data_IF_014527354227
#
_entry.id   IF_014527354227
#
_cell.length_a   1.000
_cell.length_b   1.000
_cell.length_c   1.000
_cell.angle_alpha   90.00
_cell.angle_beta   90.00
_cell.angle_gamma   90.00
#
_symmetry.space_group_name_H-M   'P 1'
#
loop_
_entity.id
_entity.type
_entity.pdbx_description
1 polymer ?
#
# COMPACT_ATOMS: atom_id res chain seq x y z
N UNK A 1 2.06 6.22 -17.56
CA UNK A 1 1.85 5.03 -17.01
C UNK A 1 0.32 4.26 -16.91
N UNK A 2 0.38 2.98 -16.86
CA UNK A 2 -0.76 2.63 -16.42
C UNK A 2 -0.67 1.92 -15.32
N UNK A 3 -1.24 2.17 -14.26
CA UNK A 3 -1.31 1.77 -12.75
C UNK A 3 -0.67 0.61 -12.34
N UNK A 4 -1.05 -0.76 -13.19
CA UNK A 4 -0.72 -1.87 -13.12
C UNK A 4 0.57 -1.89 -13.05
N UNK A 5 1.28 -1.26 -14.51
CA UNK A 5 2.95 -0.77 -14.75
C UNK A 5 3.89 -0.69 -13.73
N UNK A 6 3.22 0.63 -12.92
CA UNK A 6 3.62 1.67 -11.80
C UNK A 6 3.81 0.35 -10.45
N UNK A 7 2.52 -0.26 -10.20
CA UNK A 7 2.57 -0.93 -9.24
C UNK A 7 3.45 -2.18 -9.03
N UNK A 8 3.87 -2.56 -10.54
CA UNK A 8 4.80 -3.96 -10.33
C UNK A 8 6.33 -3.23 -10.14
N UNK A 9 6.57 -2.08 -11.19
CA UNK A 9 7.54 -1.60 -10.78
C UNK A 9 7.97 -1.18 -9.28
N UNK A 10 7.39 -0.43 -9.01
CA UNK A 10 7.21 0.23 -7.66
C UNK A 10 7.09 -1.32 -6.59
N UNK A 11 7.09 -2.23 -6.61
CA UNK A 11 7.22 -3.50 -5.65
C UNK A 11 8.42 -4.67 -6.18
N UNK A 12 8.87 -4.30 -7.44
CA UNK A 12 10.02 -4.01 -7.70
C UNK A 12 11.46 -3.31 -7.10
N UNK A 13 11.35 -2.37 -7.18
CA UNK A 13 12.00 -1.32 -6.84
C UNK A 13 11.98 -1.78 -4.80
N UNK A 14 11.11 -1.84 -4.53
CA UNK A 14 10.54 -2.02 -3.10
C UNK A 14 11.84 -3.41 -2.62
N UNK A 15 11.62 -4.31 -3.25
CA UNK A 15 12.38 -5.27 -3.10
C UNK A 15 14.13 -5.21 -3.12
N UNK A 16 14.23 -4.76 -4.41
CA UNK A 16 15.75 -4.30 -4.68
C UNK A 16 16.48 -3.41 -3.56
N UNK A 17 15.54 -2.95 -2.94
CA UNK A 17 15.78 -1.49 -1.78
C UNK A 17 15.82 -1.79 -0.65
N UNK A 18 14.66 -3.06 0.01
CA UNK A 18 14.85 -3.69 1.23
C UNK A 18 14.57 -5.18 1.26
N UNK A 19 14.21 -5.74 0.17
CA UNK A 19 13.59 -7.57 0.27
C UNK A 19 14.85 -8.36 1.35
N UNK A 20 16.19 -7.92 1.18
CA UNK A 20 17.42 -8.93 1.92
C UNK A 20 16.78 -8.10 3.33
N UNK A 21 16.16 -7.14 3.84
CA UNK A 21 16.10 -6.95 5.53
C UNK A 21 14.73 -6.96 6.15
N UNK A 22 13.69 -7.01 4.87
CA UNK A 22 12.56 -7.28 5.55
C UNK A 22 11.54 -8.04 4.57
N UNK A 23 12.11 -8.79 3.89
CA UNK A 23 11.52 -9.96 2.99
C UNK A 23 10.75 -9.12 1.67
N UNK A 24 9.22 -10.14 1.87
CA UNK A 24 8.39 -9.80 0.54
C UNK A 24 7.79 -8.56 1.26
N UNK A 25 7.76 -8.02 3.03
CA UNK A 25 6.76 -6.63 2.78
C UNK A 25 7.49 -5.62 2.17
N UNK A 26 8.78 -5.80 1.77
CA UNK A 26 9.54 -4.10 0.75
C UNK A 26 8.86 -4.46 -0.48
N UNK A 27 7.91 -5.54 -1.20
CA UNK A 27 7.54 -5.67 -2.53
C UNK A 27 6.23 -4.57 -2.19
N UNK A 28 5.51 -4.90 -0.89
CA UNK A 28 4.26 -4.58 -0.74
C UNK A 28 4.52 -3.18 -0.51
N UNK A 29 5.32 -2.45 0.17
CA UNK A 29 5.46 -1.22 0.85
C UNK A 29 6.28 -0.53 -0.75
N UNK A 30 7.06 -1.14 -1.35
CA UNK A 30 7.23 -0.37 -3.43
C UNK A 30 5.92 -0.26 -3.77
N UNK A 31 4.66 -1.14 -3.84
CA UNK A 31 3.48 -1.23 -4.74
C UNK A 31 2.97 0.00 -4.28
N UNK A 32 2.81 -0.17 -2.98
CA UNK A 32 1.69 1.44 -2.23
C UNK A 32 3.10 2.47 -2.79
N UNK A 33 4.07 2.88 -2.47
CA UNK A 33 5.07 3.56 -3.25
C UNK A 33 4.72 4.37 -4.95
N UNK A 34 4.84 3.23 -5.16
CA UNK A 34 4.62 3.60 -6.71
C UNK A 34 3.19 4.05 -7.41
N UNK A 35 2.29 3.91 -6.17
CA UNK A 35 0.84 4.19 -6.60
C UNK A 35 0.47 5.50 -5.99
N UNK A 36 0.88 5.87 -4.98
CA UNK A 36 0.81 7.48 -4.20
C UNK A 36 0.70 8.49 -4.87
N UNK A 37 1.41 8.88 -6.22
CA UNK A 37 1.62 9.77 -6.80
C UNK A 37 0.59 9.65 -7.65
N UNK A 38 -0.11 8.77 -7.80
CA UNK A 38 -1.55 8.82 -9.12
C UNK A 38 -2.77 8.66 -8.29
N UNK A 39 -2.76 8.69 -6.76
CA UNK A 39 -3.90 8.76 -5.89
C UNK A 39 -4.72 10.21 -6.12
N UNK A 40 -4.04 11.21 -6.47
CA UNK A 40 -3.93 12.19 -6.86
C UNK A 40 -5.72 12.30 -8.38
N UNK A 41 -5.93 11.34 -8.49
CA UNK A 41 -6.89 10.95 -9.24
C UNK A 41 -8.28 11.20 -8.41
N UNK A 42 -7.90 11.06 -7.13
CA UNK A 42 -9.54 11.45 -6.53
C UNK A 42 -9.77 12.68 -6.54
N UNK A 43 -8.63 13.40 -6.62
CA UNK A 43 -9.04 14.68 -7.06
C UNK A 43 -10.13 15.32 -7.81
N UNK A 44 -9.74 14.63 -8.63
CA UNK A 44 -11.72 14.20 -10.10
C UNK A 44 -12.65 14.61 -9.28
N UNK A 45 -12.73 14.02 -8.45
CA UNK A 45 -14.31 14.46 -7.55
C UNK A 45 -14.50 15.76 -6.60
N UNK A 46 -13.18 16.33 -6.84
CA UNK A 46 -13.17 17.52 -5.91
C UNK A 46 -13.20 18.71 -6.70
N UNK A 47 -12.39 18.35 -7.74
CA UNK A 47 -11.61 19.34 -8.77
C UNK A 47 -11.97 19.90 -10.14
N UNK A 48 -11.85 21.26 -10.85
CA UNK A 48 -12.54 21.16 -12.14
C UNK A 48 -11.55 20.31 -13.30
N UNK A 49 -11.96 19.38 -14.28
CA UNK A 49 -11.02 18.82 -15.12
C UNK A 49 -9.30 19.01 -15.03
N UNK A 50 -9.53 20.55 -15.62
CA UNK A 50 -8.46 21.08 -15.88
C UNK A 50 -7.52 21.83 -14.65
N UNK A 51 -7.87 21.84 -13.55
CA UNK A 51 -7.64 22.07 -12.13
C UNK A 51 -6.95 20.86 -11.63
N UNK A 52 -7.88 19.68 -12.13
CA UNK A 52 -7.14 18.36 -11.71
C UNK A 52 -5.82 17.83 -12.61
N UNK A 53 -5.82 18.13 -13.74
CA UNK A 53 -4.87 17.81 -14.80
C UNK A 53 -3.70 19.25 -14.36
N UNK A 54 -3.68 19.85 -14.12
CA UNK A 54 -2.98 20.89 -13.61
C UNK A 54 -1.99 20.96 -12.48
N UNK A 55 -2.89 20.05 -11.58
CA UNK A 55 -2.61 19.57 -10.34
C UNK A 55 -1.75 17.97 -10.25
N UNK A 56 -1.99 17.13 -11.24
CA UNK A 56 -1.93 16.04 -11.52
C UNK A 56 -0.26 15.85 -11.74
N UNK A 57 -0.26 16.85 -12.87
CA UNK A 57 1.41 16.72 -13.45
C UNK A 57 2.12 18.35 -13.30
N UNK A 58 1.61 18.51 -12.14
CA UNK A 58 1.91 20.12 -11.50
C UNK A 58 3.06 19.59 -10.06
N UNK A 59 2.24 18.98 -9.27
CA UNK A 59 2.56 18.77 -8.17
C UNK A 59 2.80 17.17 -7.83
N UNK A 60 2.14 16.38 -7.91
CA UNK A 60 2.37 15.01 -7.50
C UNK A 60 3.39 14.29 -8.36
N UNK A 61 3.60 14.37 -9.36
CA UNK A 61 5.19 14.03 -10.14
C UNK A 61 6.27 15.15 -10.00
N UNK A 62 5.72 16.15 -9.09
CA UNK A 62 7.20 17.17 -9.29
C UNK A 62 8.26 16.04 -8.21
N UNK A 63 9.55 16.57 -8.59
CA UNK A 63 10.62 16.31 -7.72
C UNK A 63 10.87 16.40 -6.07
N UNK A 64 10.20 17.58 -6.37
CA UNK A 64 9.68 18.25 -4.69
C UNK A 64 8.95 17.21 -4.09
N UNK A 65 7.67 16.94 -4.81
CA UNK A 65 6.90 16.09 -3.84
C UNK A 65 7.83 14.25 -3.68
N UNK A 66 8.44 14.29 -4.58
CA UNK A 66 9.31 12.90 -4.55
C UNK A 66 9.93 12.88 -3.27
N UNK A 67 10.55 13.94 -2.88
CA UNK A 67 12.19 14.24 -1.93
C UNK A 67 10.92 14.11 -0.52
N UNK A 68 9.71 15.28 -0.40
CA UNK A 68 9.44 15.59 0.61
C UNK A 68 8.35 14.31 0.98
N UNK A 69 8.14 13.92 0.32
CA UNK A 69 6.72 12.66 0.54
C UNK A 69 7.85 11.66 0.70
N UNK A 70 8.97 11.37 -0.04
CA UNK A 70 9.76 10.62 0.72
C UNK A 70 10.32 10.34 2.45
N UNK A 71 10.47 11.77 2.83
CA UNK A 71 11.27 12.02 3.80
C UNK A 71 9.94 11.92 4.63
N UNK A 72 8.94 11.98 4.50
CA UNK A 72 7.83 11.78 5.34
C UNK A 72 6.91 10.50 5.40
N UNK A 73 6.87 10.09 4.42
CA UNK A 73 6.28 8.19 4.30
C UNK A 73 7.29 7.58 5.06
N UNK A 74 8.69 8.08 4.54
CA UNK A 74 9.59 7.11 4.98
C UNK A 74 10.21 7.19 6.74
N UNK A 75 10.13 8.35 6.93
CA UNK A 75 9.85 8.76 8.75
C UNK A 75 8.55 8.32 9.30
N UNK A 76 7.60 8.13 9.22
CA UNK A 76 6.19 7.54 9.50
C UNK A 76 6.52 6.50 9.06
N UNK A 77 6.84 5.52 8.72
CA UNK A 77 6.41 4.62 8.15
C UNK A 77 8.07 3.53 9.65
N UNK A 78 8.83 4.25 9.42
CA UNK A 78 9.79 4.11 10.50
C UNK A 78 9.61 4.06 11.72
N UNK A 79 8.76 5.31 12.08
CA UNK A 79 8.16 5.34 13.48
C UNK A 79 6.73 4.24 13.60
N UNK A 80 6.25 3.71 12.99
CA UNK A 80 5.05 3.13 12.88
C UNK A 80 5.94 1.21 13.15
N UNK A 81 6.42 0.93 12.72
CA UNK A 81 7.38 0.31 12.70
C UNK A 81 8.60 0.02 14.26
N UNK A 82 9.18 0.79 14.37
CA UNK A 82 9.82 1.09 15.87
C UNK A 82 8.73 1.14 17.11
N UNK A 83 7.43 1.16 16.40
CA UNK A 83 6.23 2.02 17.75
C UNK A 83 5.55 0.71 18.56
N UNK A 84 4.78 -0.09 19.61
CA UNK A 84 3.88 -0.78 19.98
C UNK A 84 2.96 -1.25 18.98
N UNK A 85 2.87 -0.19 18.37
CA UNK A 85 1.78 -0.27 17.09
C UNK A 85 1.92 -1.16 16.03
N UNK A 86 3.21 -1.53 15.69
CA UNK A 86 3.63 -2.63 14.60
C UNK A 86 2.83 -3.59 14.16
N UNK A 87 2.03 -4.12 15.19
CA UNK A 87 1.15 -5.25 15.02
C UNK A 87 -0.21 -5.01 14.45
N UNK A 88 -0.61 -3.24 15.05
CA UNK A 88 -2.05 -2.76 14.29
C UNK A 88 -1.71 -2.67 12.88
N UNK A 89 -0.72 -1.69 12.94
CA UNK A 89 -0.18 -1.24 11.47
C UNK A 89 0.35 -3.02 10.77
N UNK A 90 0.83 -3.92 10.90
CA UNK A 90 1.09 -5.04 9.65
C UNK A 90 -0.43 -6.08 9.70
N UNK A 91 -1.22 -5.75 10.52
CA UNK A 91 -2.34 -6.31 10.52
C UNK A 91 -3.62 -4.97 9.91
N UNK A 92 -3.31 -3.66 10.01
CA UNK A 92 -4.05 -2.92 9.03
C UNK A 92 -3.19 -3.20 7.53
N UNK A 93 -2.51 -3.61 7.07
CA UNK A 93 -1.92 -3.52 5.59
C UNK A 93 -2.19 -4.77 4.86
N UNK A 94 -2.70 -6.00 5.99
CA UNK A 94 -3.21 -7.42 5.37
C UNK A 94 -4.50 -7.01 4.94
N UNK A 95 -5.25 -6.35 6.24
CA UNK A 95 -6.93 -5.58 5.93
C UNK A 95 -7.06 -4.73 4.84
N UNK A 96 -6.40 -4.38 4.55
CA UNK A 96 -6.45 -3.44 3.27
C UNK A 96 -5.92 -3.70 1.99
N UNK A 97 -5.05 -5.05 1.45
CA UNK A 97 -5.03 -5.82 1.00
C UNK A 97 -6.22 -6.96 0.65
N UNK A 98 -6.47 -7.46 2.28
CA UNK A 98 -8.07 -7.95 1.42
C UNK A 98 -8.75 -7.22 1.10
N UNK A 99 -9.50 -6.08 1.15
CA UNK A 99 -9.86 -5.30 0.81
C UNK A 99 -9.91 -5.32 -0.40
N UNK A 100 -8.64 -5.07 -1.43
CA UNK A 100 -8.55 -4.79 -2.86
C UNK A 100 -9.08 -6.02 -3.10
N UNK A 101 -8.35 -7.36 -2.74
CA UNK A 101 -8.95 -8.35 -3.55
C UNK A 101 -10.47 -8.72 -4.01
N UNK A 102 -10.92 -8.51 -2.40
CA UNK A 102 -12.51 -8.79 -2.22
C UNK A 102 -13.20 -7.88 -3.35
N UNK A 103 -12.73 -6.66 -3.60
CA UNK A 103 -13.12 -5.62 -4.76
C UNK A 103 -12.43 -5.92 -6.09
N UNK A 104 -11.64 -6.75 -6.05
CA UNK A 104 -10.97 -7.60 -7.31
C UNK A 104 -12.30 -8.63 -7.89
N UNK A 105 -12.58 -9.60 -6.87
CA UNK A 105 -12.71 -10.98 -6.85
C UNK A 105 -14.71 -10.22 -7.00
N UNK A 106 -15.10 -9.56 -6.08
CA UNK A 106 -15.86 -8.77 -6.52
C UNK A 106 -16.59 -8.56 -7.74
N UNK A 107 -15.65 -7.86 -8.70
CA UNK A 107 -16.22 -7.37 -9.82
C UNK A 107 -15.57 -8.17 -10.89
N UNK A 108 -15.14 -9.39 -10.84
CA UNK A 108 -14.74 -10.32 -11.51
C UNK A 108 -16.06 -10.65 -11.65
N UNK A 109 -16.79 -11.07 -10.70
CA UNK A 109 -17.96 -12.14 -10.22
C UNK A 109 -18.93 -11.38 -11.06
N UNK A 110 -19.43 -10.06 -10.64
CA UNK A 110 -20.35 -8.84 -11.56
C UNK A 110 -20.11 -9.16 -12.64
N UNK A 111 -19.11 -9.43 -13.49
CA UNK A 111 -19.16 -9.89 -14.78
C UNK A 111 -20.25 -11.50 -15.22
N UNK A 112 -20.00 -12.30 -14.49
CA UNK A 112 -20.37 -13.71 -14.30
C UNK A 112 -21.96 -13.90 -14.21
N UNK A 113 -22.29 -12.94 -13.03
CA UNK A 113 -23.63 -13.45 -12.22
C UNK A 113 -24.01 -11.96 -11.60
N UNK A 114 -24.34 -10.92 -12.73
CA UNK A 114 -25.11 -9.61 -12.21
C UNK A 114 -26.05 -9.70 -11.11
N UNK A 115 -25.69 -8.54 -10.07
CA UNK A 115 -26.75 -8.29 -9.23
C UNK A 115 -26.29 -9.23 -7.89
N UNK A 116 -25.81 -10.46 -8.28
CA UNK A 116 -25.41 -11.52 -6.80
C UNK A 116 -24.59 -10.81 -5.75
N UNK A 117 -24.91 -10.62 -4.58
CA UNK A 117 -24.12 -10.22 -3.47
C UNK A 117 -23.57 -10.92 -2.28
N UNK A 118 -23.74 -12.58 -2.64
CA UNK A 118 -23.42 -13.39 -1.76
C UNK A 118 -21.98 -13.28 -2.04
N UNK A 119 -21.50 -13.74 -2.73
CA UNK A 119 -19.72 -13.56 -2.99
C UNK A 119 -19.01 -12.44 -1.47
N UNK A 120 -19.61 -11.68 -1.38
CA UNK A 120 -19.19 -10.44 -0.72
C UNK A 120 -19.63 -10.88 0.78
N UNK A 121 -20.75 -11.59 1.19
CA UNK A 121 -21.37 -12.06 2.13
C UNK A 121 -20.55 -13.11 2.56
N UNK A 122 -20.06 -13.74 2.15
CA UNK A 122 -18.90 -14.91 2.50
C UNK A 122 -17.53 -14.21 2.43
N UNK A 123 -16.99 -13.98 1.46
CA UNK A 123 -15.56 -13.54 1.50
C UNK A 123 -15.56 -12.35 3.39
N UNK A 124 -15.96 -12.00 3.05
CA UNK A 124 -15.95 -10.82 4.19
C UNK A 124 -15.82 -11.78 5.97
N UNK A 125 -16.84 -12.69 6.03
CA UNK A 125 -16.57 -13.10 7.62
C UNK A 125 -15.44 -14.04 7.46
N UNK A 126 -14.70 -14.61 6.34
CA UNK A 126 -13.68 -15.20 5.87
C UNK A 126 -12.22 -14.58 6.51
N UNK A 127 -12.26 -13.68 5.77
CA UNK A 127 -11.20 -12.68 5.45
C UNK A 127 -10.87 -12.44 7.01
N UNK A 128 -12.22 -11.65 7.78
CA UNK A 128 -12.06 -11.45 8.89
C UNK A 128 -11.88 -12.20 10.14
N UNK A 129 -12.29 -13.36 10.25
CA UNK A 129 -12.02 -14.70 10.85
C UNK A 129 -10.47 -14.81 10.61
N UNK A 130 -9.87 -15.01 9.15
CA UNK A 130 -8.54 -15.03 8.65
C UNK A 130 -7.79 -14.74 9.19
N UNK A 131 -8.00 -12.85 8.99
CA UNK A 131 -6.63 -11.78 10.01
C UNK A 131 -6.59 -11.91 11.46
N UNK A 132 -7.98 -12.08 12.01
CA UNK A 132 -8.24 -12.33 13.38
C UNK A 132 -7.32 -13.44 14.05
N UNK A 133 -7.80 -14.39 13.47
CA UNK A 133 -7.07 -15.91 13.67
C UNK A 133 -4.90 -15.35 13.55
N UNK A 134 -4.70 -15.21 12.27
CA UNK A 134 -3.58 -14.48 11.66
C UNK A 134 -2.60 -13.89 12.95
N UNK A 135 -3.19 -12.89 13.37
CA UNK A 135 -2.93 -11.94 14.29
C UNK A 135 -3.04 -12.41 15.38
N UNK A 136 -4.04 -12.86 15.83
CA UNK A 136 -3.48 -13.72 17.49
C UNK A 136 -2.42 -15.00 17.05
N UNK A 137 -1.91 -15.74 16.31
CA UNK A 137 -0.73 -16.04 16.60
C UNK A 137 0.15 -15.65 16.11
N UNK A 138 0.65 -14.42 15.17
CA UNK A 138 1.69 -14.00 14.94
C UNK A 138 2.24 -12.50 15.10
N UNK A 139 1.65 -11.58 16.12
CA UNK A 139 1.37 -10.21 16.25
C UNK A 139 1.01 -10.22 17.35
N UNK A 140 0.27 -11.27 18.47
CA UNK A 140 0.10 -11.04 19.64
C UNK A 140 0.55 -12.19 20.69
N UNK A 141 1.16 -13.31 19.84
CA UNK A 141 2.32 -13.76 20.62
C UNK A 141 3.25 -13.88 21.59
N UNK A 142 3.80 -12.25 21.25
CA UNK A 142 5.34 -12.08 21.81
C UNK A 142 6.04 -12.34 21.15
N UNK A 143 6.39 -12.98 19.83
CA UNK A 143 7.82 -13.71 19.04
C UNK A 143 7.68 -12.70 17.79
N UNK A 144 6.68 -11.48 17.71
CA UNK A 144 6.97 -10.49 16.79
C UNK A 144 8.32 -9.47 16.59
N UNK A 145 9.27 -9.71 15.70
CA UNK A 145 10.16 -8.56 15.57
C UNK A 145 10.12 -7.60 14.67
N UNK A 146 10.56 -6.34 14.82
CA UNK A 146 10.17 -5.42 14.30
C UNK A 146 11.15 -5.51 12.55
N UNK A 147 10.85 -5.44 11.46
CA UNK A 147 11.65 -5.42 10.28
C UNK A 147 13.31 -4.52 10.85
N UNK A 148 14.23 -5.26 10.02
CA UNK A 148 15.66 -4.39 10.01
C UNK A 148 15.74 -3.07 9.37
N UNK A 149 14.77 -2.53 8.78
CA UNK A 149 14.98 -1.20 8.48
C UNK A 149 15.18 0.00 9.23
N UNK A 150 16.03 0.62 8.67
CA UNK A 150 16.31 2.31 9.01
C UNK A 150 15.37 3.32 8.36
N UNK A 151 14.98 4.12 9.07
CA UNK A 151 14.77 5.54 8.21
C UNK A 151 15.37 5.61 6.37
N UNK A 152 16.77 5.77 6.81
CA UNK A 152 17.24 5.80 5.17
C UNK A 152 16.81 4.49 4.70
N UNK A 153 16.80 3.59 4.71
CA UNK A 153 16.47 2.76 3.46
C UNK A 153 14.46 2.63 3.65
N UNK A 154 13.47 3.29 4.44
CA UNK A 154 12.67 3.64 4.12
C UNK A 154 12.25 4.84 3.39
N UNK A 155 12.84 5.58 3.36
CA UNK A 155 13.03 7.40 2.84
C UNK A 155 13.94 6.47 0.96
N UNK A 156 14.36 6.33 0.45
CA UNK A 156 14.93 5.75 -0.53
C UNK A 156 13.63 4.77 -0.95
N UNK A 157 13.48 3.58 -0.32
CA UNK A 157 12.22 3.21 -0.95
C UNK A 157 11.13 3.97 -1.54
N UNK A 158 10.38 4.93 -0.26
CA UNK A 158 9.41 5.83 -1.15
C UNK A 158 10.40 6.81 -2.47
N UNK A 159 11.26 7.45 -1.98
CA UNK A 159 11.73 8.10 -3.30
C UNK A 159 11.52 7.44 -4.79
N UNK A 160 12.31 6.33 -4.46
CA UNK A 160 12.51 5.56 -5.91
C UNK A 160 10.74 4.88 -6.16
N UNK A 161 10.29 4.71 -5.23
CA UNK A 161 9.25 4.24 -5.85
C UNK A 161 7.88 5.49 -5.92
N UNK A 162 8.36 6.63 -5.69
CA UNK A 162 7.54 7.75 -6.21
C UNK A 162 8.53 8.01 -7.84
N UNK A 163 9.62 7.65 -8.18
CA UNK A 163 9.72 7.88 -9.21
C UNK A 163 9.19 7.01 -10.76
N UNK A 164 8.67 5.82 -10.09
CA UNK A 164 8.09 4.82 -11.00
C UNK A 164 6.69 5.11 -11.59
#
# INVERSE_FOLDING_TARGET
MDSLSQIVLGAAVGEAVLGRRIGNRAMIWGAVAGTIPDMDVLGQYFLSELDNLAFHRGISHSLVFCVVGALVFGWVTDRLYGSRHHAWLALGTKAAAAVVVGFVVNFLFQIFAPGSWWPVAVYIPLVVFGLWRHGQRRYFSGDWKAPDADVRGWVLLFFLGFLT
#
